data_IF_433929100875
#
_entry.id   IF_433929100875
#
_cell.length_a   1.000
_cell.length_b   1.000
_cell.length_c   1.000
_cell.angle_alpha   90.00
_cell.angle_beta   90.00
_cell.angle_gamma   90.00
#
_symmetry.space_group_name_H-M   'P 1'
#
loop_
_entity.id
_entity.type
_entity.pdbx_description
1 polymer ?
#
# COMPACT_ATOMS: atom_id res chain seq x y z
N UNK A 1 -20.68 25.95 0.15
CA UNK A 1 -21.88 24.90 1.04
C UNK A 1 -21.23 24.50 2.11
N UNK A 2 -21.28 24.66 4.01
CA UNK A 2 -20.04 23.75 4.57
C UNK A 2 -20.71 22.17 4.38
N UNK A 3 -21.67 21.68 3.93
CA UNK A 3 -21.89 20.31 4.06
C UNK A 3 -20.91 20.41 3.06
N UNK A 4 -19.97 20.58 2.38
CA UNK A 4 -18.96 19.42 1.81
C UNK A 4 -18.51 18.04 2.51
N UNK A 5 -18.58 16.99 2.59
CA UNK A 5 -18.33 16.02 3.29
C UNK A 5 -16.61 16.42 3.76
N UNK A 6 -16.04 16.37 4.67
CA UNK A 6 -14.43 16.30 4.65
C UNK A 6 -14.12 14.75 4.33
N UNK A 7 -13.47 14.86 3.14
CA UNK A 7 -12.81 13.68 2.67
C UNK A 7 -12.14 13.54 4.38
N UNK A 8 -11.81 12.51 4.95
CA UNK A 8 -11.13 11.58 5.79
C UNK A 8 -9.50 10.99 4.91
N UNK A 9 -8.72 11.36 5.43
CA UNK A 9 -7.18 10.44 4.87
C UNK A 9 -7.80 9.06 5.31
N UNK A 10 -7.01 8.03 4.88
CA UNK A 10 -6.79 7.04 5.26
C UNK A 10 -5.46 6.63 5.96
N UNK A 11 -5.43 5.70 6.80
CA UNK A 11 -4.13 5.82 7.55
C UNK A 11 -3.39 4.51 7.17
N UNK A 12 -1.83 4.52 7.05
CA UNK A 12 -1.76 2.92 6.80
C UNK A 12 -0.45 3.35 7.42
N UNK A 13 -0.55 1.73 8.10
CA UNK A 13 0.59 1.22 8.82
C UNK A 13 1.39 0.28 9.06
N UNK A 14 2.90 -0.15 8.76
CA UNK A 14 3.74 -0.95 8.69
C UNK A 14 4.27 -1.48 9.80
N UNK A 15 4.18 -2.52 10.06
CA UNK A 15 4.80 -3.66 10.89
C UNK A 15 6.04 -4.68 10.37
N UNK A 16 6.92 -4.20 10.05
CA UNK A 16 7.73 -4.93 9.05
C UNK A 16 8.52 -6.24 9.55
N UNK A 17 7.94 -5.99 11.40
CA UNK A 17 8.63 -6.73 11.98
C UNK A 17 7.73 -7.90 12.90
N UNK A 18 6.48 -8.29 12.23
CA UNK A 18 5.55 -8.74 13.06
C UNK A 18 5.45 -10.23 12.14
N UNK A 19 5.08 -10.94 13.64
CA UNK A 19 5.45 -12.31 13.76
C UNK A 19 4.18 -13.23 13.38
N UNK A 20 4.38 -13.83 11.78
CA UNK A 20 2.90 -14.31 11.79
C UNK A 20 2.88 -15.82 12.19
N UNK A 21 1.53 -16.62 12.63
CA UNK A 21 1.52 -17.73 12.67
C UNK A 21 1.38 -18.70 11.44
N UNK A 22 2.35 -19.27 10.96
CA UNK A 22 2.67 -20.88 10.28
C UNK A 22 1.74 -21.88 9.72
N UNK A 23 1.22 -22.12 9.12
CA UNK A 23 0.42 -23.49 9.26
C UNK A 23 1.46 -24.23 9.91
N UNK A 24 2.49 -24.96 10.22
CA UNK A 24 2.94 -26.09 10.43
C UNK A 24 3.00 -25.33 12.33
N UNK A 25 2.51 -24.41 12.65
CA UNK A 25 2.25 -23.97 13.98
C UNK A 25 3.21 -22.41 14.46
N UNK A 26 4.59 -22.70 13.59
CA UNK A 26 5.76 -22.16 14.11
C UNK A 26 5.41 -20.35 13.46
N UNK A 27 5.82 -19.43 14.60
CA UNK A 27 6.01 -18.37 14.10
C UNK A 27 7.27 -17.95 12.85
N UNK A 28 7.09 -16.97 12.41
CA UNK A 28 7.91 -16.62 11.42
C UNK A 28 7.57 -14.33 11.56
N UNK A 29 8.63 -14.14 11.45
CA UNK A 29 8.57 -12.47 10.62
C UNK A 29 8.46 -12.89 9.43
N UNK A 30 6.94 -11.97 9.14
CA UNK A 30 6.45 -11.84 7.70
C UNK A 30 6.81 -10.33 7.34
N UNK A 31 6.13 -9.37 8.17
CA UNK A 31 5.76 -7.96 8.22
C UNK A 31 4.55 -8.07 8.14
N UNK A 32 3.87 -7.08 8.25
CA UNK A 32 2.33 -6.88 8.42
C UNK A 32 1.74 -4.72 7.77
N UNK A 33 1.13 -4.96 6.31
CA UNK A 33 0.74 -3.76 6.38
C UNK A 33 -0.87 -3.62 7.02
N UNK A 34 -1.28 -2.41 7.47
CA UNK A 34 -2.71 -2.27 8.30
C UNK A 34 -3.19 -1.26 7.61
N UNK A 35 -3.95 -1.10 7.33
CA UNK A 35 -5.11 -0.18 6.15
C UNK A 35 -6.28 0.20 7.62
N UNK A 36 -6.28 1.65 7.95
CA UNK A 36 -7.20 2.03 8.62
C UNK A 36 -7.95 2.78 7.59
N UNK A 37 -9.48 2.81 7.43
CA UNK A 37 -9.74 3.86 6.19
C UNK A 37 -10.68 4.79 7.53
N UNK A 38 -10.83 6.07 6.84
CA UNK A 38 -11.28 7.00 7.05
C UNK A 38 -12.99 6.87 7.43
N UNK A 39 -13.41 7.11 8.50
CA UNK A 39 -14.48 6.49 8.66
C UNK A 39 -15.85 7.69 9.66
N UNK A 40 -16.02 8.98 8.29
CA UNK A 40 -17.08 9.70 8.69
C UNK A 40 -16.85 10.29 10.59
N UNK A 41 -18.01 10.23 11.62
CA UNK A 41 -17.63 10.76 12.99
C UNK A 41 -16.68 10.00 13.64
N UNK A 42 -16.33 9.21 13.57
CA UNK A 42 -15.49 7.41 14.04
C UNK A 42 -14.62 7.55 13.06
N UNK A 43 -13.58 8.12 12.99
CA UNK A 43 -12.04 7.51 12.17
C UNK A 43 -11.79 6.02 13.43
N UNK A 44 -11.37 4.85 12.76
CA UNK A 44 -10.86 3.74 13.30
C UNK A 44 -11.10 2.83 13.90
N UNK A 45 -12.94 3.10 13.55
CA UNK A 45 -13.70 2.10 14.86
C UNK A 45 -13.82 0.76 13.82
N UNK A 46 -13.45 0.25 12.98
CA UNK A 46 -13.19 -0.62 11.92
C UNK A 46 -11.88 -1.59 11.94
N UNK A 47 -12.15 -3.08 12.23
CA UNK A 47 -11.02 -3.48 12.16
C UNK A 47 -10.26 -3.10 10.84
N UNK A 48 -8.74 -3.13 11.01
CA UNK A 48 -8.19 -2.52 10.34
C UNK A 48 -8.02 -3.69 8.75
N UNK A 49 -8.06 -3.62 7.55
CA UNK A 49 -7.60 -4.34 6.42
C UNK A 49 -5.76 -4.78 7.13
N UNK A 50 -5.85 -6.18 6.78
CA UNK A 50 -4.08 -6.42 6.96
C UNK A 50 -3.48 -6.76 5.47
N UNK A 51 -2.54 -6.91 5.38
CA UNK A 51 -2.20 -7.44 4.01
C UNK A 51 -0.42 -7.93 5.12
N UNK A 52 0.10 -9.21 4.82
CA UNK A 52 0.88 -9.70 5.36
C UNK A 52 2.12 -10.24 4.67
N UNK A 53 3.44 -9.85 4.38
CA UNK A 53 4.43 -10.50 3.76
C UNK A 53 4.62 -12.17 3.51
N UNK A 54 4.90 -12.52 2.42
CA UNK A 54 5.34 -13.90 2.02
C UNK A 54 6.76 -14.40 2.60
N UNK A 55 7.65 -13.67 2.38
CA UNK A 55 8.99 -13.87 2.64
C UNK A 55 9.28 -13.63 4.15
N UNK A 56 9.90 -14.94 4.83
CA UNK A 56 10.04 -14.74 6.54
C UNK A 56 11.21 -14.06 6.09
N UNK A 57 11.62 -13.25 7.36
CA UNK A 57 12.73 -11.81 7.17
C UNK A 57 12.50 -10.70 6.23
N UNK A 58 12.15 -10.92 5.67
CA UNK A 58 12.15 -9.99 4.21
C UNK A 58 11.35 -8.75 4.48
N UNK A 59 11.22 -8.25 6.02
CA UNK A 59 10.71 -7.18 6.44
C UNK A 59 9.53 -6.31 5.92
N UNK A 60 8.52 -6.88 5.04
CA UNK A 60 7.20 -6.34 4.59
C UNK A 60 6.54 -5.03 4.99
N UNK A 61 6.41 -4.27 4.41
CA UNK A 61 6.49 -3.10 5.08
C UNK A 61 6.85 -2.13 5.80
N UNK A 62 8.19 -2.43 5.64
CA UNK A 62 8.91 -1.62 5.88
C UNK A 62 9.01 -0.25 5.52
N UNK A 63 8.55 0.05 4.26
CA UNK A 63 8.56 1.22 3.63
C UNK A 63 7.13 1.57 2.99
N UNK A 64 6.07 2.53 2.40
CA UNK A 64 5.08 2.83 2.34
C UNK A 64 5.00 4.29 1.29
N UNK A 65 4.62 3.91 -0.10
CA UNK A 65 4.49 4.85 -0.90
C UNK A 65 3.45 5.01 -1.27
N UNK A 66 2.55 6.44 -1.19
CA UNK A 66 1.41 6.56 -2.33
C UNK A 66 1.81 6.84 -3.51
N UNK A 67 0.83 5.60 -4.92
CA UNK A 67 1.08 6.26 -6.19
C UNK A 67 0.13 7.05 -6.55
N UNK A 68 -0.59 7.43 -5.83
CA UNK A 68 -2.01 8.07 -6.71
C UNK A 68 -2.88 7.06 -7.35
N UNK A 69 -3.58 7.52 -8.66
CA UNK A 69 -4.26 6.41 -9.78
C UNK A 69 -3.19 6.00 -10.48
N UNK A 70 -2.93 5.18 -10.45
CA UNK A 70 -1.83 4.50 -11.20
C UNK A 70 -2.42 4.07 -12.27
N UNK A 71 -3.11 3.34 -12.44
CA UNK A 71 -4.00 2.85 -13.93
C UNK A 71 -5.31 3.85 -14.10
N UNK A 72 -5.69 4.71 -13.18
CA UNK A 72 -6.23 5.83 -14.24
C UNK A 72 -8.34 5.12 -13.86
N UNK A 73 -8.04 4.50 -13.12
CA UNK A 73 -9.53 3.39 -12.70
C UNK A 73 -10.36 4.76 -11.61
N UNK A 74 -9.85 5.60 -11.28
CA UNK A 74 -10.26 6.48 -10.61
C UNK A 74 -10.42 6.86 -9.14
N UNK A 75 -9.27 5.66 -8.73
CA UNK A 75 -9.01 5.59 -7.48
C UNK A 75 -7.63 6.38 -6.62
N UNK A 76 -7.90 7.17 -5.53
CA UNK A 76 -6.74 8.14 -5.64
C UNK A 76 -6.49 9.52 -6.15
N UNK A 77 -7.69 10.03 -6.90
CA UNK A 77 -7.79 10.92 -7.78
C UNK A 77 -8.13 11.91 -6.51
N UNK A 78 -7.24 13.53 -6.73
CA UNK A 78 -7.73 14.57 -5.78
C UNK A 78 -9.14 14.63 -6.68
N UNK A 79 -9.96 15.40 -6.19
CA UNK A 79 -11.70 16.15 -6.47
C UNK A 79 -10.95 17.59 -7.09
N UNK A 80 -10.13 17.20 -8.57
CA UNK A 80 -11.01 18.79 -8.66
C UNK A 80 -11.06 18.77 -10.38
N UNK A 81 -11.92 18.69 -11.03
CA UNK A 81 -12.57 18.42 -12.51
C UNK A 81 -13.88 17.91 -12.93
N UNK A 82 -13.85 16.66 -12.78
CA UNK A 82 -14.86 16.05 -13.33
C UNK A 82 -16.01 15.64 -12.14
N UNK A 83 -17.47 15.82 -12.10
CA UNK A 83 -18.22 15.45 -11.43
C UNK A 83 -18.16 14.53 -10.24
N UNK A 84 -19.33 14.73 -8.96
CA UNK A 84 -19.01 14.38 -7.47
C UNK A 84 -19.77 13.03 -8.17
N UNK A 85 -18.81 11.73 -8.26
CA UNK A 85 -19.60 10.99 -7.70
C UNK A 85 -19.45 10.45 -6.17
N UNK A 86 -20.73 10.25 -5.73
CA UNK A 86 -21.12 9.87 -4.40
C UNK A 86 -20.06 8.85 -4.25
N UNK A 87 -18.94 8.01 -4.63
CA UNK A 87 -18.21 6.81 -4.33
C UNK A 87 -17.59 7.39 -3.06
N UNK A 88 -17.62 6.50 -1.92
CA UNK A 88 -16.61 6.36 -0.59
C UNK A 88 -14.83 7.35 -0.83
N UNK A 89 -14.50 7.50 0.09
CA UNK A 89 -13.13 7.88 -0.26
C UNK A 89 -12.53 6.66 -0.10
N UNK A 90 -11.65 6.92 -1.69
CA UNK A 90 -11.25 5.22 -1.84
C UNK A 90 -9.75 5.44 -1.88
N UNK A 91 -9.19 4.34 -1.54
CA UNK A 91 -7.79 4.93 -0.99
C UNK A 91 -6.92 4.68 -2.28
N UNK A 92 -6.18 5.76 -2.31
CA UNK A 92 -4.97 5.74 -3.85
C UNK A 92 -4.09 3.85 -3.86
N UNK A 93 -3.65 3.57 -5.47
CA UNK A 93 -2.90 2.67 -5.12
C UNK A 93 -0.96 2.99 -4.40
N UNK A 94 -0.82 1.75 -3.61
CA UNK A 94 0.28 2.34 -3.02
C UNK A 94 0.89 0.78 -3.19
N UNK A 95 2.42 1.25 -3.51
CA UNK A 95 3.87 0.92 -3.02
C UNK A 95 4.41 0.11 -1.94
N UNK A 96 4.48 -1.02 -1.53
CA UNK A 96 5.01 -1.64 -0.47
C UNK A 96 6.74 -1.95 0.00
N UNK A 97 7.12 -1.40 0.42
CA UNK A 97 8.83 -2.22 0.42
C UNK A 97 8.87 -3.54 1.06
N UNK A 98 9.82 -4.28 0.82
CA UNK A 98 10.09 -5.66 1.64
C UNK A 98 11.66 -5.78 1.38
N UNK A 99 12.69 -5.15 1.79
CA UNK A 99 13.73 -4.49 1.80
C UNK A 99 14.55 -5.89 1.60
N UNK A 100 14.33 -6.91 2.18
CA UNK A 100 14.93 -8.17 2.08
C UNK A 100 14.23 -9.20 1.76
N UNK A 101 12.97 -8.65 1.49
CA UNK A 101 12.36 -9.64 0.38
C UNK A 101 13.00 -10.71 -0.21
N UNK A 102 12.16 -11.87 -1.45
CA UNK A 102 12.58 -12.26 -2.23
C UNK A 102 13.58 -13.33 -2.12
N UNK A 103 13.68 -14.63 -3.24
CA UNK A 103 14.55 -15.35 -3.16
C UNK A 103 16.26 -15.29 -2.76
N UNK A 104 16.77 -14.60 -3.40
CA UNK A 104 17.62 -13.74 -3.09
C UNK A 104 18.01 -13.22 -1.68
N UNK A 105 16.77 -12.58 -1.44
CA UNK A 105 17.09 -11.49 -0.17
C UNK A 105 17.56 -9.69 -0.53
N UNK A 106 17.30 -9.52 -1.91
CA UNK A 106 17.77 -8.43 -2.02
C UNK A 106 16.74 -7.35 -2.12
N UNK A 107 15.57 -7.59 -1.99
CA UNK A 107 14.91 -7.13 -2.26
C UNK A 107 13.58 -6.93 -2.95
N UNK A 108 12.16 -6.38 -2.56
CA UNK A 108 11.11 -6.48 -3.60
C UNK A 108 10.50 -5.23 -3.10
N UNK A 109 9.80 -4.78 -4.34
CA UNK A 109 8.46 -3.72 -3.78
C UNK A 109 7.10 -4.28 -4.91
N UNK A 110 6.14 -4.29 -3.86
CA UNK A 110 4.66 -4.73 -4.02
C UNK A 110 3.74 -2.99 -4.38
N UNK A 111 3.17 -3.86 -5.68
CA UNK A 111 2.27 -2.87 -5.69
C UNK A 111 0.50 -3.32 -5.56
N UNK A 112 0.07 -2.74 -4.63
CA UNK A 112 -1.58 -2.69 -4.60
C UNK A 112 -2.25 -1.54 -4.96
N UNK A 113 -3.49 -2.24 -5.72
CA UNK A 113 -4.15 -1.01 -5.89
C UNK A 113 -5.06 -0.79 -5.04
N UNK A 114 -5.77 0.61 -5.48
CA UNK A 114 -7.05 0.73 -4.13
C UNK A 114 -8.23 0.37 -5.23
N UNK A 115 -9.35 -0.06 -4.30
CA UNK A 115 -10.69 -0.32 -5.02
C UNK A 115 -11.68 0.41 -3.38
N UNK A 116 -13.07 0.20 -4.16
CA UNK A 116 -13.85 0.58 -2.97
C UNK A 116 -13.78 0.21 -1.37
N UNK A 117 -13.28 -1.09 -1.38
CA UNK A 117 -13.57 -1.22 0.21
C UNK A 117 -12.10 -1.41 0.73
N UNK A 118 -11.19 -0.94 0.20
CA UNK A 118 -9.82 -0.53 0.98
C UNK A 118 -8.62 -1.01 -0.42
N UNK A 119 -7.63 -2.00 0.15
CA UNK A 119 -6.63 -2.51 -1.28
C UNK A 119 -7.10 -3.42 -1.77
N UNK A 120 -6.86 -3.79 -2.64
CA UNK A 120 -7.08 -5.32 -3.07
C UNK A 120 -5.69 -6.26 -2.83
N UNK A 121 -6.15 -7.48 -2.05
CA UNK A 121 -5.50 -8.00 -1.40
C UNK A 121 -3.98 -8.70 -2.20
N UNK A 122 -4.20 -8.94 -3.15
CA UNK A 122 -2.86 -9.64 -4.11
C UNK A 122 -2.71 -8.13 -4.85
N UNK A 123 -1.16 -8.41 -4.71
CA UNK A 123 -0.31 -7.02 -5.70
C UNK A 123 -0.24 -7.36 -6.98
N UNK A 124 -0.89 -6.61 -7.79
CA UNK A 124 -0.97 -6.63 -9.27
C UNK A 124 0.29 -6.14 -9.70
N UNK A 125 1.47 -5.91 -8.88
CA UNK A 125 2.47 -5.80 -9.67
C UNK A 125 3.77 -6.46 -8.40
N UNK A 126 4.38 -7.05 -9.18
CA UNK A 126 5.81 -7.16 -7.94
C UNK A 126 7.21 -6.61 -8.81
N UNK A 127 7.67 -5.76 -7.94
CA UNK A 127 9.17 -5.69 -8.45
C UNK A 127 10.19 -5.89 -8.13
N UNK A 128 11.11 -6.96 -8.59
CA UNK A 128 12.21 -7.98 -7.73
C UNK A 128 13.41 -7.11 -7.97
N UNK A 129 14.23 -6.90 -7.04
CA UNK A 129 15.61 -6.56 -7.22
C UNK A 129 16.05 -6.78 -8.74
N UNK A 130 16.99 -5.91 -8.89
CA UNK A 130 17.72 -5.70 -10.47
C UNK A 130 18.69 -6.16 -10.00
N UNK A 131 19.36 -6.16 -8.62
CA UNK A 131 20.59 -5.76 -7.97
C UNK A 131 21.33 -6.97 -7.41
N UNK A 132 22.51 -7.34 -7.57
CA UNK A 132 23.10 -8.85 -6.87
C UNK A 132 23.33 -8.50 -5.78
N UNK A 133 22.95 -9.12 -4.74
CA UNK A 133 23.42 -9.21 -3.20
C UNK A 133 22.33 -8.27 -2.27
N UNK A 134 22.44 -8.11 -1.01
CA UNK A 134 22.18 -7.32 0.01
C UNK A 134 21.64 -5.94 -0.54
N UNK A 135 21.11 -5.57 -1.70
CA UNK A 135 20.78 -4.32 -1.63
C UNK A 135 19.75 -3.25 -1.27
N UNK A 136 18.93 -4.18 -0.37
CA UNK A 136 17.78 -3.37 0.75
C UNK A 136 16.62 -2.82 -0.56
N UNK A 137 16.38 -3.48 -1.68
CA UNK A 137 15.54 -2.95 -2.68
C UNK A 137 14.24 -2.55 -1.92
N UNK A 138 13.82 -1.59 -2.59
CA UNK A 138 12.31 -0.95 -1.70
C UNK A 138 12.60 -0.24 -0.32
N UNK A 139 13.69 0.01 0.20
CA UNK A 139 13.96 0.43 1.60
C UNK A 139 13.61 2.04 1.88
N UNK A 140 13.42 2.68 0.70
CA UNK A 140 12.58 4.02 0.14
C UNK A 140 12.21 3.66 -1.60
N UNK A 141 10.85 4.58 -1.05
CA UNK A 141 9.87 4.69 -1.64
C UNK A 141 9.24 6.05 -1.75
N UNK A 142 9.17 6.31 -2.74
CA UNK A 142 8.03 7.82 -3.51
C UNK A 142 7.49 7.14 -4.91
N UNK A 143 6.19 8.40 -5.11
CA UNK A 143 5.78 7.86 -6.34
C UNK A 143 4.34 8.98 -6.24
N UNK A 144 3.65 9.08 -7.03
CA UNK A 144 2.46 10.13 -7.23
C UNK A 144 3.07 11.51 -7.49
N UNK A 145 3.84 11.18 -8.74
CA UNK A 145 4.24 12.16 -9.55
C UNK A 145 4.70 11.75 -11.29
N UNK A 146 3.86 12.41 -11.85
CA UNK A 146 4.39 12.07 -13.73
C UNK A 146 5.02 12.90 -13.74
N UNK A 147 6.76 11.94 -13.81
CA UNK A 147 8.23 12.40 -14.27
C UNK A 147 8.19 12.50 -16.30
N UNK A 148 7.69 11.81 -16.49
CA UNK A 148 8.08 11.99 -18.22
C UNK A 148 6.72 12.41 -18.73
N UNK A 149 5.58 13.20 -18.21
CA UNK A 149 4.54 14.01 -18.88
C UNK A 149 4.09 12.75 -20.05
N UNK A 150 3.67 11.88 -19.56
CA UNK A 150 2.41 10.61 -20.28
C UNK A 150 1.54 10.91 -19.65
N UNK A 151 1.35 11.68 -18.75
CA UNK A 151 -0.02 11.92 -17.76
C UNK A 151 -0.58 10.59 -16.75
N UNK A 152 0.59 9.36 -16.07
CA UNK A 152 0.69 8.37 -14.84
C UNK A 152 1.48 8.82 -14.46
N UNK A 153 0.88 8.96 -12.78
CA UNK A 153 2.07 9.25 -11.91
C UNK A 153 3.46 8.46 -11.47
#
# INVERSE_FOLDING_TARGET
>A
DPRAGRRQDDVLVGAPLYLARRPNGHRSELGRLYLYMGGGQRPLARPPQTLTGTHPYGRFAAAIASLGDLDKDGYGVPGWGTRWVLTSPVPPDVAVGAPLGGDSGSGQVFIFRGQSEGLVPVPTQRLDSPFAGPASFGFALRGATDLDGNGYP
#
